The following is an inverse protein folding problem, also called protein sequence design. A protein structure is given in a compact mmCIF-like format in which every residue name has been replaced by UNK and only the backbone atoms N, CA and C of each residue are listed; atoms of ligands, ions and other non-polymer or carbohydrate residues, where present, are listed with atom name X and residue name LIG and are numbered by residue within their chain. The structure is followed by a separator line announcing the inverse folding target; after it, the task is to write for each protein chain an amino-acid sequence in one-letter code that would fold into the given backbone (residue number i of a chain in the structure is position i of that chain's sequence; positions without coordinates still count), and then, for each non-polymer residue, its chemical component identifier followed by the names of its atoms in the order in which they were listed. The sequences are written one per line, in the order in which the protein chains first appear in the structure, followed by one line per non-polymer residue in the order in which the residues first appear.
data_IF_085886159728
#
_entry.id   IF_085886159728
#
_cell.length_a   1.000
_cell.length_b   1.000
_cell.length_c   1.000
_cell.angle_alpha   90.00
_cell.angle_beta   90.00
_cell.angle_gamma   90.00
#
_symmetry.space_group_name_H-M   'P 1'
#
loop_
_entity.id
_entity.type
_entity.pdbx_description
1 polymer ?
#
# COMPACT_ATOMS: atom_id res chain seq x y z
N UNK A 1 -17.54 12.25 -23.18
CA UNK A 1 -16.82 12.89 -23.20
C UNK A 1 -16.07 13.84 -21.98
N UNK A 2 -14.69 13.92 -22.50
CA UNK A 2 -14.04 14.54 -21.00
C UNK A 2 -14.22 15.60 -21.00
N UNK A 3 -14.84 16.47 -19.81
CA UNK A 3 -14.91 18.01 -19.18
C UNK A 3 -14.33 18.40 -18.40
N UNK A 4 -13.56 19.49 -18.77
CA UNK A 4 -12.04 20.26 -18.57
C UNK A 4 -12.68 21.69 -18.23
N UNK A 5 -12.93 21.98 -16.74
CA UNK A 5 -12.76 23.37 -15.92
C UNK A 5 -11.41 24.17 -16.21
N UNK A 6 -11.71 24.93 -17.28
CA UNK A 6 -11.01 26.00 -17.40
C UNK A 6 -10.92 27.76 -16.82
N UNK A 7 -10.53 27.83 -15.61
CA UNK A 7 -9.98 29.24 -14.72
C UNK A 7 -9.21 29.97 -14.78
N UNK A 8 -9.42 30.73 -15.79
CA UNK A 8 -8.48 32.06 -16.28
C UNK A 8 -9.27 33.19 -16.53
N UNK A 9 -8.64 34.87 -16.04
CA UNK A 9 -9.24 36.14 -15.74
C UNK A 9 -8.77 36.32 -17.31
N UNK A 10 -7.51 36.14 -17.94
CA UNK A 10 -7.41 36.80 -19.28
C UNK A 10 -8.76 35.85 -20.60
N UNK A 11 -9.90 36.43 -20.64
CA UNK A 11 -11.10 36.12 -20.81
C UNK A 11 -10.86 35.37 -22.71
N UNK A 12 -9.67 36.15 -23.70
CA UNK A 12 -8.66 36.14 -24.90
C UNK A 12 -8.18 34.53 -24.66
N UNK A 13 -7.42 34.44 -23.94
CA UNK A 13 -6.63 33.13 -23.55
C UNK A 13 -6.96 32.17 -23.28
N UNK A 14 -8.40 32.05 -21.97
CA UNK A 14 -9.57 31.26 -21.70
C UNK A 14 -9.66 30.77 -22.76
N UNK A 15 -10.66 31.65 -24.15
CA UNK A 15 -11.50 30.83 -24.80
C UNK A 15 -10.66 30.39 -25.94
N UNK A 16 -9.37 30.52 -25.88
CA UNK A 16 -8.64 29.90 -27.04
C UNK A 16 -8.21 29.07 -27.04
N UNK A 17 -7.61 28.23 -25.25
CA UNK A 17 -7.36 27.13 -25.18
C UNK A 17 -8.79 26.26 -24.64
N UNK A 18 -9.88 26.83 -24.71
CA UNK A 18 -11.12 25.63 -24.50
C UNK A 18 -11.27 25.93 -26.34
N UNK A 19 -11.25 26.66 -27.04
CA UNK A 19 -12.19 26.63 -28.27
C UNK A 19 -11.15 25.49 -28.80
N UNK A 20 -9.62 25.40 -28.46
CA UNK A 20 -8.49 24.24 -29.12
C UNK A 20 -9.26 23.16 -28.45
N UNK A 21 -8.75 22.88 -27.35
CA UNK A 21 -9.60 21.62 -26.25
C UNK A 21 -11.16 21.05 -26.59
N UNK A 22 -12.07 21.37 -27.40
CA UNK A 22 -13.08 21.54 -27.55
C UNK A 22 -12.77 20.59 -29.40
N UNK A 23 -11.67 20.96 -30.04
CA UNK A 23 -11.61 20.31 -31.31
C UNK A 23 -10.28 18.93 -31.12
N UNK A 24 -10.01 18.92 -30.04
CA UNK A 24 -9.26 17.52 -29.85
C UNK A 24 -10.50 16.76 -28.93
N UNK A 25 -11.92 17.48 -28.90
CA UNK A 25 -12.57 16.51 -28.52
C UNK A 25 -13.16 16.12 -27.00
N UNK A 26 -12.82 17.41 -26.61
CA UNK A 26 -13.12 17.91 -24.96
C UNK A 26 -14.20 18.65 -24.60
N UNK A 27 -15.10 18.27 -23.49
CA UNK A 27 -16.09 19.54 -23.78
C UNK A 27 -15.46 20.71 -22.31
N UNK A 28 -15.37 21.90 -22.53
CA UNK A 28 -14.96 23.08 -21.76
C UNK A 28 -16.08 23.67 -21.12
N UNK A 29 -15.68 24.40 -19.92
CA UNK A 29 -16.10 25.29 -19.28
C UNK A 29 -15.36 26.06 -18.77
N UNK A 30 -15.18 28.00 -18.79
CA UNK A 30 -14.27 28.87 -18.78
C UNK A 30 -15.32 29.90 -17.39
N UNK A 31 -14.17 29.75 -16.61
CA UNK A 31 -14.52 30.95 -15.65
C UNK A 31 -13.97 31.79 -15.55
N UNK A 32 -13.40 32.86 -14.90
CA UNK A 32 -12.52 34.20 -14.73
C UNK A 32 -12.56 33.91 -13.12
N UNK A 33 -12.87 33.72 -12.21
CA UNK A 33 -12.70 33.90 -10.70
C UNK A 33 -12.80 32.22 -10.22
N UNK A 34 -11.99 32.17 -8.98
CA UNK A 34 -12.70 31.15 -7.80
C UNK A 34 -13.67 31.12 -7.31
N UNK A 35 -14.43 31.97 -7.08
CA UNK A 35 -16.06 32.10 -6.65
C UNK A 35 -16.81 31.62 -7.32
N UNK A 36 -16.93 31.61 -8.87
CA UNK A 36 -17.46 30.96 -9.56
C UNK A 36 -17.12 29.27 -10.01
N UNK A 37 -15.71 28.88 -9.89
CA UNK A 37 -15.19 27.90 -9.98
C UNK A 37 -16.09 27.22 -9.23
N UNK A 38 -15.66 27.84 -7.86
CA UNK A 38 -16.31 26.59 -6.74
C UNK A 38 -17.66 26.18 -7.16
N UNK A 39 -18.63 27.61 -7.20
CA UNK A 39 -20.07 26.78 -7.49
C UNK A 39 -19.87 25.97 -8.97
N UNK A 40 -19.23 26.17 -9.86
CA UNK A 40 -19.30 25.42 -11.01
C UNK A 40 -18.80 23.65 -10.74
N UNK A 41 -17.48 23.58 -10.10
CA UNK A 41 -17.41 22.15 -9.00
C UNK A 41 -18.57 21.72 -8.31
N UNK A 42 -19.17 22.63 -7.53
CA UNK A 42 -20.43 22.06 -6.49
C UNK A 42 -21.71 21.54 -7.48
N UNK A 43 -21.75 22.42 -8.96
CA UNK A 43 -23.08 21.86 -9.28
C UNK A 43 -22.65 20.67 -10.41
N UNK A 44 -21.13 20.58 -10.76
CA UNK A 44 -21.44 20.01 -12.25
C UNK A 44 -19.91 18.99 -12.03
N UNK A 45 -19.86 17.67 -12.72
CA UNK A 45 -18.62 16.59 -12.33
C UNK A 45 -17.64 17.26 -13.91
N UNK A 46 -16.32 17.96 -13.38
CA UNK A 46 -15.62 17.53 -14.27
C UNK A 46 -14.33 16.82 -14.50
N UNK A 47 -13.84 16.45 -15.48
CA UNK A 47 -12.49 15.26 -15.26
C UNK A 47 -11.43 15.90 -14.97
N UNK A 48 -11.35 16.95 -14.99
CA UNK A 48 -9.94 18.10 -15.06
C UNK A 48 -10.25 19.78 -14.60
N UNK A 49 -9.49 19.90 -13.91
CA UNK A 49 -9.41 21.67 -13.60
C UNK A 49 -8.17 22.39 -13.89
N UNK A 50 -7.72 23.11 -15.27
CA UNK A 50 -7.01 24.02 -15.49
C UNK A 50 -7.13 25.06 -15.16
N UNK A 51 -5.90 26.00 -14.73
CA UNK A 51 -6.15 26.68 -14.00
C UNK A 51 -5.20 28.05 -13.72
N UNK A 52 -5.22 29.28 -14.06
CA UNK A 52 -3.99 30.69 -14.06
C UNK A 52 -3.70 30.28 -11.93
N UNK A 53 -2.57 30.84 -11.79
CA UNK A 53 -2.58 30.73 -10.93
C UNK A 53 -2.97 32.00 -9.63
N UNK A 54 -2.78 33.12 -10.47
CA UNK A 54 -3.18 34.28 -10.26
C UNK A 54 -4.43 34.88 -10.92
N UNK A 55 -5.52 34.55 -10.23
CA UNK A 55 -7.20 34.94 -10.33
C UNK A 55 -7.38 36.53 -9.40
N UNK A 56 -7.83 37.21 -10.09
CA UNK A 56 -8.77 38.47 -9.34
C UNK A 56 -9.08 38.35 -8.20
N UNK A 57 -9.64 37.37 -7.72
CA UNK A 57 -10.01 37.08 -6.12
C UNK A 57 -9.59 36.16 -5.53
N UNK A 58 -7.86 35.72 -5.51
CA UNK A 58 -7.19 34.81 -5.61
C UNK A 58 -5.80 34.32 -5.64
N UNK A 59 -5.78 32.90 -4.63
CA UNK A 59 -4.46 32.32 -5.79
C UNK A 59 -5.37 30.72 -5.91
N UNK A 60 -5.01 29.85 -6.95
CA UNK A 60 -5.74 29.19 -7.43
C UNK A 60 -5.04 27.82 -6.28
N UNK A 61 -4.38 27.70 -5.65
CA UNK A 61 -3.73 26.97 -4.47
C UNK A 61 -4.83 27.22 -3.44
N UNK A 62 -5.28 27.79 -3.43
CA UNK A 62 -6.91 28.15 -2.81
C UNK A 62 -8.09 27.33 -2.66
N UNK A 63 -8.02 26.91 -4.09
CA UNK A 63 -8.92 26.26 -4.34
C UNK A 63 -8.81 24.96 -4.58
N UNK A 64 -7.76 24.82 -4.54
CA UNK A 64 -7.18 23.10 -4.65
C UNK A 64 -7.18 22.81 -2.83
N UNK A 65 -7.13 23.83 -2.25
CA UNK A 65 -6.89 23.47 -0.98
C UNK A 65 -8.43 23.38 -0.41
N UNK A 66 -9.42 24.24 -1.23
CA UNK A 66 -11.24 23.94 -0.92
C UNK A 66 -11.26 22.86 -1.31
N UNK A 67 -10.95 22.24 -2.44
CA UNK A 67 -11.44 21.26 -3.21
C UNK A 67 -10.70 19.41 -2.60
N UNK A 68 -10.14 19.74 -1.84
CA UNK A 68 -9.05 19.01 -0.57
C UNK A 68 -10.35 18.73 0.61
N UNK A 69 -10.43 19.60 1.29
CA UNK A 69 -11.61 19.84 2.41
C UNK A 69 -12.78 19.32 1.64
N UNK A 70 -13.35 19.45 -0.02
CA UNK A 70 -14.33 18.93 0.03
C UNK A 70 -14.39 17.29 -0.52
N UNK A 71 -13.31 16.73 -0.29
CA UNK A 71 -12.91 15.17 -1.10
C UNK A 71 -12.99 15.20 -2.55
N UNK A 72 -13.25 16.99 -3.28
CA UNK A 72 -13.20 16.39 -4.65
C UNK A 72 -11.84 15.93 -5.26
N UNK A 73 -11.89 14.99 -5.81
CA UNK A 73 -10.82 13.74 -6.78
C UNK A 73 -10.46 14.58 -8.03
N UNK A 74 -10.69 15.51 -8.55
CA UNK A 74 -10.38 15.67 -9.93
C UNK A 74 -8.83 16.66 -10.20
N UNK A 75 -8.38 16.02 -11.07
CA UNK A 75 -6.73 16.57 -11.12
C UNK A 75 -6.98 18.11 -11.49
N UNK A 76 -5.89 18.88 -10.93
CA UNK A 76 -5.78 19.89 -10.79
C UNK A 76 -4.21 20.61 -11.63
N UNK A 77 -4.59 21.11 -13.19
CA UNK A 77 -3.18 21.84 -13.54
C UNK A 77 -3.22 22.93 -13.52
N UNK A 78 -1.79 23.78 -12.80
CA UNK A 78 -1.46 25.02 -12.74
C UNK A 78 -1.03 25.55 -14.26
N UNK A 79 -1.67 26.38 -14.47
CA UNK A 79 -0.42 27.77 -15.58
C UNK A 79 -0.49 28.91 -14.88
N UNK A 80 0.69 29.61 -15.63
CA UNK A 80 1.09 30.89 -14.91
C UNK A 80 2.36 31.23 -15.43
N UNK A 81 2.17 32.71 -15.17
CA UNK A 81 3.17 33.57 -16.21
C UNK A 81 4.74 33.38 -15.42
N UNK A 82 4.44 33.35 -14.21
CA UNK A 82 6.07 33.14 -13.43
C UNK A 82 6.50 31.70 -13.15
N UNK A 83 7.30 31.85 -13.43
CA UNK A 83 8.63 30.29 -13.38
C UNK A 83 9.42 30.75 -11.84
N UNK A 84 8.45 31.21 -11.00
CA UNK A 84 9.47 31.05 -10.01
C UNK A 84 9.22 29.72 -9.21
N UNK A 85 9.92 28.85 -8.90
CA UNK A 85 9.90 27.41 -8.75
C UNK A 85 9.39 27.19 -6.84
N UNK A 86 9.53 28.46 -6.56
CA UNK A 86 9.03 27.81 -4.91
C UNK A 86 7.51 28.23 -5.66
N UNK A 87 6.92 29.00 -6.18
CA UNK A 87 5.49 28.46 -6.11
C UNK A 87 4.96 27.19 -7.05
N UNK A 88 5.91 26.55 -7.74
CA UNK A 88 5.36 25.37 -8.23
C UNK A 88 5.53 24.06 -7.16
N UNK A 89 6.62 24.40 -6.07
CA UNK A 89 6.82 23.20 -5.23
C UNK A 89 5.89 23.31 -4.34
N UNK A 90 5.67 24.66 -4.07
CA UNK A 90 4.67 25.00 -3.18
C UNK A 90 2.78 24.18 -3.58
N UNK A 91 2.54 24.29 -4.61
CA UNK A 91 1.04 23.39 -5.71
C UNK A 91 1.17 22.30 -5.84
N UNK A 92 2.69 21.92 -5.98
CA UNK A 92 2.59 20.30 -5.93
C UNK A 92 3.04 19.46 -4.75
N UNK A 93 3.11 20.64 -3.81
CA UNK A 93 2.82 19.81 -2.54
C UNK A 93 1.58 19.97 -1.95
N UNK A 94 0.82 20.83 -2.61
CA UNK A 94 -0.54 21.09 -2.17
C UNK A 94 -1.53 20.19 -3.09
N UNK A 95 -0.58 18.78 -3.62
CA UNK A 95 -1.75 18.01 -4.87
C UNK A 95 -1.74 18.37 -6.48
N UNK A 96 -1.68 19.64 -6.67
CA UNK A 96 -1.13 19.92 -8.14
C UNK A 96 -1.03 18.80 -8.77
N UNK A 97 -1.49 17.81 -9.61
CA UNK A 97 -1.07 17.27 -10.60
C UNK A 97 -0.18 17.27 -11.50
N UNK A 98 -0.27 18.65 -11.53
CA UNK A 98 1.18 19.35 -13.23
C UNK A 98 0.95 20.93 -12.75
N UNK A 99 2.35 21.17 -13.14
CA UNK A 99 2.29 22.87 -13.18
C UNK A 99 3.34 23.39 -14.33
N UNK A 100 2.45 24.55 -15.53
CA UNK A 100 2.91 24.55 -16.89
C UNK A 100 3.18 26.18 -17.12
N UNK A 101 4.19 26.58 -17.22
CA UNK A 101 4.40 27.15 -17.59
C UNK A 101 4.43 28.38 -18.66
N UNK A 102 3.06 29.51 -18.91
CA UNK A 102 3.18 30.49 -20.12
C UNK A 102 4.59 30.83 -20.41
N UNK A 103 4.47 30.91 -21.60
CA UNK A 103 3.37 30.24 -22.89
C UNK A 103 3.14 29.21 -23.22
N UNK A 104 1.90 28.71 -22.70
CA UNK A 104 2.08 27.22 -23.00
C UNK A 104 2.04 26.17 -24.17
N UNK A 105 3.13 25.45 -24.68
CA UNK A 105 3.00 24.91 -25.37
C UNK A 105 1.81 23.84 -26.14
N UNK A 106 1.04 23.84 -26.93
CA UNK A 106 -0.19 23.07 -27.24
C UNK A 106 0.28 21.54 -26.87
N UNK A 107 0.93 21.14 -27.50
CA UNK A 107 1.56 19.57 -27.24
C UNK A 107 1.45 19.35 -25.99
N UNK A 108 2.50 20.43 -25.16
CA UNK A 108 3.11 20.20 -23.88
C UNK A 108 1.70 19.87 -22.78
N UNK A 109 0.20 20.97 -23.19
CA UNK A 109 -0.55 21.21 -22.77
C UNK A 109 -1.55 19.77 -22.82
N UNK A 110 -1.69 19.30 -23.95
CA UNK A 110 -2.48 18.14 -24.52
C UNK A 110 -1.57 16.62 -23.63
N UNK A 111 0.02 16.94 -24.28
CA UNK A 111 0.62 15.60 -22.89
C UNK A 111 0.33 15.55 -21.70
N UNK A 112 0.21 16.90 -21.08
CA UNK A 112 -0.13 17.06 -19.80
C UNK A 112 -1.32 16.46 -19.15
N UNK A 113 -2.30 17.07 -19.94
CA UNK A 113 -3.95 16.16 -20.15
C UNK A 113 -4.11 15.34 -20.39
N UNK A 114 -3.34 14.66 -21.31
CA UNK A 114 -3.16 12.85 -22.01
C UNK A 114 -2.99 12.58 -20.67
N UNK A 115 -1.94 12.46 -20.20
CA UNK A 115 -1.25 11.71 -18.81
C UNK A 115 -2.37 11.74 -18.02
N UNK A 116 -2.59 12.80 -17.29
CA UNK A 116 -3.77 13.24 -16.25
C UNK A 116 -5.22 12.19 -16.70
N UNK A 117 -5.49 12.17 -17.72
CA UNK A 117 -6.37 11.28 -17.98
C UNK A 117 -5.80 9.92 -18.17
N UNK A 118 -5.16 9.60 -18.51
CA UNK A 118 -4.06 7.79 -18.71
C UNK A 118 -3.56 7.73 -16.99
N UNK A 119 -4.05 8.69 -16.02
CA UNK A 119 -3.52 8.37 -15.02
C UNK A 119 -4.92 7.55 -14.59
N UNK A 120 -4.59 6.03 -13.94
CA UNK A 120 -6.09 5.76 -13.28
C UNK A 120 -6.52 6.38 -12.05
N UNK A 121 -7.79 7.01 -12.70
CA UNK A 121 -8.17 7.73 -11.37
C UNK A 121 -8.22 7.19 -9.92
N UNK A 122 -7.64 7.36 -9.06
CA UNK A 122 -7.89 6.74 -8.02
C UNK A 122 -9.26 6.96 -7.46
N UNK A 123 -10.24 6.00 -8.36
CA UNK A 123 -11.39 5.49 -7.94
C UNK A 123 -11.20 3.81 -7.14
N UNK A 124 -11.31 4.44 -5.92
CA UNK A 124 -11.08 2.66 -5.30
C UNK A 124 -10.54 1.54 -5.87
N UNK A 125 -9.45 1.97 -4.86
CA UNK A 125 -8.08 0.70 -5.86
C UNK A 125 -8.88 -0.23 -5.79
N UNK A 126 -9.30 -1.31 -6.80
CA UNK A 126 -9.76 -2.14 -7.06
C UNK A 126 -8.75 -3.41 -6.37
N UNK A 127 -9.10 -3.59 -5.19
CA UNK A 127 -8.56 -4.63 -4.70
C UNK A 127 -9.15 -5.97 -4.88
N UNK A 128 -8.39 -7.18 -5.13
CA UNK A 128 -8.44 -8.15 -5.29
C UNK A 128 -8.50 -9.06 -4.08
N UNK A 129 -9.69 -9.28 -3.84
CA UNK A 129 -10.50 -9.71 -2.28
C UNK A 129 -9.93 -11.08 -2.62
N UNK A 130 -9.23 -12.08 -1.58
CA UNK A 130 -8.92 -13.40 -2.42
C UNK A 130 -10.07 -14.23 -1.93
N UNK A 131 -10.23 -15.01 -2.65
CA UNK A 131 -11.23 -16.06 -2.34
C UNK A 131 -10.98 -17.17 -1.85
N UNK A 132 -9.94 -17.59 -1.06
CA UNK A 132 -9.67 -18.55 -0.37
C UNK A 132 -10.19 -18.31 1.00
N UNK A 133 -10.16 -19.22 1.63
CA UNK A 133 -10.97 -19.71 3.33
C UNK A 133 -10.58 -18.65 4.49
N UNK A 134 -8.99 -18.32 4.61
CA UNK A 134 -8.12 -17.41 4.86
C UNK A 134 -8.64 -16.44 4.81
N UNK A 135 -8.87 -15.92 3.36
CA UNK A 135 -9.06 -14.69 3.12
C UNK A 135 -10.31 -14.39 3.10
N UNK A 136 -11.11 -15.25 3.15
CA UNK A 136 -12.29 -14.97 3.60
C UNK A 136 -12.85 -14.77 4.92
N UNK A 137 -12.30 -15.10 5.63
CA UNK A 137 -12.52 -15.12 7.29
C UNK A 137 -11.67 -14.03 7.49
N UNK A 138 -10.47 -13.47 6.90
CA UNK A 138 -10.20 -12.19 7.21
C UNK A 138 -11.05 -10.96 7.07
N UNK A 139 -11.53 -10.82 5.49
CA UNK A 139 -12.78 -10.22 5.61
C UNK A 139 -13.87 -10.05 5.78
N UNK A 140 -14.17 -11.15 6.54
CA UNK A 140 -15.54 -11.03 7.17
C UNK A 140 -15.22 -10.54 8.93
N UNK A 141 -14.06 -10.73 9.14
CA UNK A 141 -13.75 -9.72 10.72
C UNK A 141 -13.50 -8.37 10.31
N UNK A 142 -12.76 -7.83 9.08
CA UNK A 142 -12.74 -6.67 8.48
C UNK A 142 -14.45 -6.27 8.54
N UNK A 143 -15.44 -6.57 7.98
CA UNK A 143 -16.27 -6.28 7.66
C UNK A 143 -17.47 -6.07 9.12
N UNK A 144 -17.09 -6.55 10.09
CA UNK A 144 -17.45 -6.68 11.63
C UNK A 144 -17.03 -5.40 12.34
N UNK A 145 -15.51 -5.27 12.22
CA UNK A 145 -14.89 -4.53 13.03
C UNK A 145 -14.83 -3.12 12.42
N UNK A 146 -14.84 -2.99 11.03
CA UNK A 146 -14.60 -1.73 10.20
C UNK A 146 -15.79 -0.44 10.48
N UNK A 147 -17.29 -1.01 10.95
CA UNK A 147 -18.36 0.11 11.26
C UNK A 147 -18.17 0.60 12.93
N UNK A 148 -17.02 -0.06 13.64
CA UNK A 148 -16.91 0.44 14.71
C UNK A 148 -15.67 1.41 15.37
N UNK A 149 -14.90 2.26 16.14
CA UNK A 149 -14.38 3.09 16.60
C UNK A 149 -12.89 2.17 17.40
N UNK A 150 -13.06 1.36 17.66
CA UNK A 150 -11.87 0.52 18.26
C UNK A 150 -10.62 0.32 17.49
N UNK A 151 -9.61 0.32 18.57
CA UNK A 151 -8.50 0.76 17.65
C UNK A 151 -7.93 -1.50 17.33
N UNK A 152 -7.53 -1.16 15.80
CA UNK A 152 -7.33 -2.64 15.09
C UNK A 152 -5.89 -2.79 14.86
N UNK A 153 -5.01 -4.50 15.26
CA UNK A 153 -3.67 -4.55 15.45
C UNK A 153 -3.98 -5.57 13.71
N UNK A 154 -3.40 -5.05 12.94
CA UNK A 154 -2.97 -5.80 11.75
C UNK A 154 -1.37 -6.82 11.87
N UNK A 155 -1.60 -7.89 11.87
CA UNK A 155 -0.56 -9.16 12.14
C UNK A 155 -0.20 -9.66 11.12
N UNK A 156 0.75 -9.28 10.31
CA UNK A 156 1.21 -10.53 9.49
C UNK A 156 2.74 -10.22 8.64
N UNK A 157 3.67 -11.31 8.29
CA UNK A 157 4.66 -10.87 7.32
C UNK A 157 5.27 -9.54 6.96
N UNK A 158 6.20 -9.52 6.34
CA UNK A 158 6.11 -8.26 5.17
C UNK A 158 5.32 -8.29 3.89
N UNK A 159 5.47 -7.90 3.00
CA UNK A 159 4.38 -7.68 1.66
C UNK A 159 3.48 -8.53 1.35
N UNK A 160 2.17 -8.69 2.69
CA UNK A 160 1.02 -9.75 2.68
C UNK A 160 0.07 -8.56 2.31
N UNK A 161 0.33 -7.01 2.36
CA UNK A 161 -0.77 -6.24 2.03
C UNK A 161 -1.64 -5.80 2.85
N UNK A 162 -1.00 -5.32 4.13
CA UNK A 162 -1.24 -4.71 5.37
C UNK A 162 -2.28 -3.20 5.43
N UNK A 163 -1.22 -2.61 4.50
CA UNK A 163 -1.39 -1.41 4.15
C UNK A 163 -2.97 -0.92 3.16
N UNK A 164 -3.17 -2.36 2.46
CA UNK A 164 -4.21 -2.63 1.76
C UNK A 164 -5.72 -2.63 2.86
N UNK A 165 -5.69 -3.72 3.76
CA UNK A 165 -6.40 -3.89 4.99
C UNK A 165 -6.76 -2.75 5.53
N UNK A 166 -5.64 -1.88 5.91
CA UNK A 166 -6.18 -1.08 6.85
C UNK A 166 -6.90 -0.19 5.59
N UNK A 167 -6.59 0.59 4.69
CA UNK A 167 -7.73 1.08 4.08
C UNK A 167 -8.55 0.70 3.78
N UNK A 168 -8.79 -0.92 3.39
CA UNK A 168 -10.26 -1.42 3.29
C UNK A 168 -11.07 -1.41 4.71
N UNK A 169 -10.68 -1.08 5.64
CA UNK A 169 -10.85 -0.96 7.30
C UNK A 169 -11.54 0.85 7.02
N UNK A 170 -10.80 1.67 6.74
CA UNK A 170 -11.19 2.64 6.54
C UNK A 170 -12.35 3.28 6.22
N UNK A 171 -12.30 2.70 4.54
CA UNK A 171 -13.52 2.92 3.72
C UNK A 171 -14.40 2.49 4.23
N UNK A 172 -14.35 1.02 4.15
CA UNK A 172 -15.72 0.56 5.28
C UNK A 172 -16.29 0.96 6.92
N UNK A 173 -15.93 1.63 7.17
CA UNK A 173 -15.98 2.66 8.26
C UNK A 173 -16.75 3.79 8.23
N UNK A 174 -17.56 3.90 9.40
CA UNK A 174 -18.23 5.49 9.78
C UNK A 174 -17.37 6.87 8.80
N UNK A 175 -16.01 6.21 9.12
CA UNK A 175 -14.75 7.70 8.63
C UNK A 175 -14.73 7.88 7.51
N UNK A 176 -15.00 7.00 6.73
CA UNK A 176 -14.93 6.63 5.25
C UNK A 176 -14.40 8.16 4.56
N UNK A 177 -15.45 9.11 4.80
CA UNK A 177 -15.14 10.01 4.13
C UNK A 177 -14.45 11.32 4.76
N UNK A 178 -13.70 11.12 5.81
CA UNK A 178 -12.91 11.48 6.50
C UNK A 178 -11.27 11.40 6.47
N UNK A 179 -10.37 12.59 6.99
CA UNK A 179 -8.76 12.10 6.38
C UNK A 179 -9.17 10.21 6.96
N UNK A 180 -7.34 10.14 5.91
CA UNK A 180 -6.94 8.78 6.21
C UNK A 180 -5.34 9.09 6.03
N UNK A 181 -4.82 9.17 6.71
CA UNK A 181 -3.24 9.27 7.32
C UNK A 181 -2.72 8.32 7.53
N UNK A 182 -1.14 8.10 7.18
CA UNK A 182 -0.51 6.73 6.78
C UNK A 182 1.14 7.27 7.37
N UNK A 183 1.20 6.39 8.18
CA UNK A 183 2.91 6.90 8.94
C UNK A 183 3.67 5.03 8.99
N UNK A 184 4.45 5.27 8.40
CA UNK A 184 5.76 4.06 8.70
C UNK A 184 6.36 4.19 9.82
N UNK A 185 6.30 3.94 10.58
CA UNK A 185 7.28 3.83 11.89
C UNK A 185 8.60 3.53 12.17
N UNK A 186 8.95 2.88 10.98
CA UNK A 186 10.33 2.27 10.48
C UNK A 186 11.06 2.95 9.70
N UNK A 187 10.54 3.97 8.79
CA UNK A 187 11.09 5.40 8.06
C UNK A 187 11.42 6.80 8.86
N UNK A 188 11.56 6.61 10.05
CA UNK A 188 11.38 7.86 10.40
C UNK A 188 12.39 7.77 11.93
N UNK A 189 13.05 8.89 11.87
CA UNK A 189 14.17 8.91 13.00
C UNK A 189 13.55 8.96 14.22
N UNK A 190 14.02 9.02 15.33
CA UNK A 190 13.49 8.91 17.00
C UNK A 190 13.50 10.47 16.99
N UNK A 191 14.01 10.88 16.61
CA UNK A 191 13.87 12.84 16.62
C UNK A 191 12.92 13.30 16.02
N UNK A 192 12.88 12.50 14.99
CA UNK A 192 11.32 13.41 13.83
C UNK A 192 9.99 12.72 14.23
N UNK A 193 10.25 11.53 15.08
CA UNK A 193 8.89 11.18 15.02
C UNK A 193 7.84 11.79 16.03
N UNK A 194 8.30 12.27 16.84
CA UNK A 194 7.35 13.20 17.67
C UNK A 194 7.05 14.58 17.02
N UNK A 195 8.21 15.05 16.03
CA UNK A 195 7.57 16.27 15.38
C UNK A 195 6.32 15.85 14.17
N UNK A 196 6.51 14.62 14.11
CA UNK A 196 5.70 13.99 12.72
C UNK A 196 4.10 13.88 13.19
N UNK A 197 4.26 12.90 14.71
CA UNK A 197 2.92 12.61 15.58
C UNK A 197 2.39 14.20 15.82
N UNK A 198 3.05 14.76 16.22
CA UNK A 198 2.32 16.07 17.37
C UNK A 198 2.37 17.36 17.21
N UNK A 199 3.45 17.65 15.73
CA UNK A 199 3.90 18.68 15.20
C UNK A 199 4.96 19.55 16.32
N UNK A 200 5.14 20.73 16.15
CA UNK A 200 5.89 21.46 16.85
C UNK A 200 5.62 23.14 16.00
N UNK A 201 6.76 23.61 17.28
CA UNK A 201 6.12 25.09 16.93
C UNK A 201 7.64 25.61 16.61
N UNK A 202 7.82 26.74 16.04
CA UNK A 202 9.26 27.43 15.17
C UNK A 202 10.31 27.66 16.67
N UNK A 203 10.85 27.21 15.70
CA UNK A 203 12.16 27.31 16.97
C UNK A 203 12.02 26.03 18.57
N UNK A 204 11.25 25.14 18.29
CA UNK A 204 11.18 23.69 19.09
C UNK A 204 12.76 22.82 19.04
N UNK A 205 13.33 23.16 18.04
CA UNK A 205 14.53 22.56 17.85
C UNK A 205 15.07 23.00 16.52
N UNK A 206 16.42 23.08 16.58
CA UNK A 206 17.53 23.37 15.55
C UNK A 206 17.11 22.74 14.44
N UNK A 207 16.64 23.77 13.47
CA UNK A 207 16.16 23.44 11.97
C UNK A 207 14.43 23.77 11.79
N UNK A 208 14.26 24.12 13.35
CA UNK A 208 12.67 23.94 13.06
C UNK A 208 12.00 25.13 12.72
N UNK A 209 12.00 26.10 11.60
CA UNK A 209 11.95 27.56 10.95
C UNK A 209 10.65 27.98 11.35
N UNK A 210 9.58 26.92 10.99
CA UNK A 210 7.90 27.59 10.85
C UNK A 210 7.41 26.30 12.04
N UNK A 211 6.53 26.92 11.98
CA UNK A 211 5.24 25.89 12.73
C UNK A 211 5.03 24.74 12.24
N UNK A 212 4.73 23.52 12.36
CA UNK A 212 4.13 22.39 11.45
C UNK A 212 3.12 21.67 12.60
N UNK A 213 1.98 21.33 11.47
CA UNK A 213 1.05 20.72 11.85
C UNK A 213 1.64 18.78 11.87
N UNK A 214 0.94 18.45 13.24
CA UNK A 214 1.39 16.67 13.22
C UNK A 214 0.14 16.13 13.02
N UNK A 215 0.35 14.74 12.81
CA UNK A 215 -0.60 13.88 12.14
C UNK A 215 -1.54 13.59 12.98
N UNK A 216 -1.10 13.96 14.30
CA UNK A 216 -2.83 13.88 14.98
C UNK A 216 -4.22 14.78 14.92
N UNK A 217 -3.08 16.38 14.05
CA UNK A 217 -3.63 17.34 14.13
C UNK A 217 -4.93 17.06 12.67
N UNK A 218 -3.91 16.39 11.60
CA UNK A 218 -4.31 16.53 10.53
C UNK A 218 -5.23 15.03 10.47
N UNK A 219 -5.18 14.13 11.11
CA UNK A 219 -6.29 12.95 10.75
C UNK A 219 -7.19 13.40 12.16
N UNK A 220 -7.19 14.71 12.57
CA UNK A 220 -8.38 14.75 13.33
C UNK A 220 -9.75 14.94 12.71
N UNK A 221 -10.84 13.88 13.49
CA UNK A 221 -12.05 13.30 13.15
C UNK A 221 -11.68 11.86 12.02
N UNK A 222 -10.76 11.34 11.57
CA UNK A 222 -10.26 10.71 10.78
C UNK A 222 -9.93 9.20 11.24
N UNK A 223 -8.77 8.77 9.92
CA UNK A 223 -8.85 7.64 10.69
C UNK A 223 -6.79 7.74 10.93
N UNK A 224 -5.76 7.02 11.58
CA UNK A 224 -4.22 7.14 11.34
C UNK A 224 -4.18 5.47 11.53
N UNK A 225 -3.23 5.60 10.53
CA UNK A 225 -2.52 3.86 10.21
C UNK A 225 -1.36 4.38 10.28
N UNK A 226 -0.58 3.28 11.10
CA UNK A 226 0.83 3.12 11.65
C UNK A 226 1.48 2.06 11.60
N UNK A 227 1.92 2.30 9.80
CA UNK A 227 2.75 0.77 9.75
C UNK A 227 4.03 0.75 10.62
N UNK A 228 4.86 -0.30 10.67
CA UNK A 228 5.73 -1.13 11.28
C UNK A 228 5.69 -0.72 12.68
N UNK A 229 4.54 -0.58 13.63
CA UNK A 229 4.57 0.32 14.77
C UNK A 229 5.91 -0.64 15.84
N UNK A 230 6.34 -1.72 15.76
CA UNK A 230 7.95 -2.34 15.99
C UNK A 230 8.58 -1.51 16.49
N UNK A 231 8.93 -0.62 15.12
CA UNK A 231 9.89 0.14 15.29
C UNK A 231 9.80 1.46 15.93
N UNK A 232 8.98 1.81 16.47
CA UNK A 232 8.96 2.84 17.16
C UNK A 232 9.92 2.83 18.43
N UNK A 233 10.77 3.84 18.81
CA UNK A 233 11.63 3.72 19.85
C UNK A 233 10.90 3.87 21.25
N UNK A 234 11.25 3.52 22.36
CA UNK A 234 10.64 2.91 23.12
C UNK A 234 10.15 4.39 23.99
N UNK A 235 10.62 5.27 23.35
CA UNK A 235 10.59 7.00 24.42
C UNK A 235 8.89 7.49 23.49
N UNK A 236 9.14 7.47 21.54
CA UNK A 236 8.04 7.67 21.07
C UNK A 236 6.70 6.97 21.68
N UNK A 237 6.88 5.40 21.90
CA UNK A 237 5.93 4.94 22.45
C UNK A 237 5.08 5.11 23.79
N UNK A 238 5.93 6.36 24.76
CA UNK A 238 5.61 6.61 25.98
C UNK A 238 5.01 7.23 25.75
N UNK A 239 5.10 8.29 24.42
CA UNK A 239 4.38 9.63 24.20
C UNK A 239 3.05 9.29 23.43
N UNK A 240 3.13 8.36 22.55
CA UNK A 240 2.20 7.73 21.88
C UNK A 240 0.98 7.44 22.74
N UNK A 241 1.65 6.21 24.01
CA UNK A 241 0.73 5.61 24.87
C UNK A 241 0.18 6.88 25.49
N UNK A 242 0.40 8.17 25.86
CA UNK A 242 0.14 9.25 26.89
C UNK A 242 -1.24 9.87 26.20
N UNK A 243 -0.91 10.20 24.57
CA UNK A 243 -2.32 10.84 23.72
C UNK A 243 -3.07 10.11 23.51
N UNK A 244 -3.33 8.36 23.43
CA UNK A 244 -4.07 7.74 23.28
C UNK A 244 -4.64 7.51 24.60
N UNK A 245 -4.29 7.84 25.89
CA UNK A 245 -5.08 7.48 27.10
C UNK A 245 -5.82 8.67 27.57
N UNK A 246 -4.67 9.78 27.15
CA UNK A 246 -5.29 11.30 27.71
C UNK A 246 -6.15 11.80 26.81
N UNK A 247 -6.71 11.29 25.17
CA UNK A 247 -6.94 11.79 24.48
C UNK A 247 -6.65 13.55 23.70
N UNK A 248 -5.31 13.92 24.10
CA UNK A 248 -5.09 15.08 24.01
C UNK A 248 -3.23 14.84 23.68
N UNK A 249 -2.98 15.33 23.33
CA UNK A 249 -1.24 15.94 23.12
C UNK A 249 -1.05 17.08 23.20
N UNK A 250 0.98 17.56 23.19
CA UNK A 250 1.11 18.77 23.24
C UNK A 250 2.05 18.88 22.20
N UNK A 251 1.79 19.86 21.25
CA UNK A 251 3.00 20.09 20.09
C UNK A 251 4.42 20.23 20.78
N UNK A 252 5.69 19.68 20.16
CA UNK A 252 7.05 19.68 20.57
C UNK A 252 7.31 21.50 20.91
N UNK A 253 7.65 21.96 21.88
CA UNK A 253 7.86 23.26 22.01
C UNK A 253 6.66 24.03 22.06
N UNK A 254 5.26 23.64 22.45
CA UNK A 254 4.09 24.09 23.16
C UNK A 254 3.69 23.72 24.34
N UNK A 255 3.25 24.49 25.25
CA UNK A 255 2.94 24.06 26.74
C UNK A 255 1.23 23.98 26.72
N UNK A 256 0.51 24.30 25.72
CA UNK A 256 -1.12 24.32 25.27
C UNK A 256 -0.95 22.90 24.46
N UNK A 257 -2.19 21.56 25.20
CA UNK A 257 -2.58 20.89 24.56
C UNK A 257 -3.62 21.09 23.64
N UNK A 258 -3.92 19.56 23.29
CA UNK A 258 -4.89 19.86 22.18
C UNK A 258 -5.66 18.49 22.33
N UNK A 259 -7.13 18.42 21.89
CA UNK A 259 -7.76 17.89 22.30
C UNK A 259 -7.70 16.69 20.39
N UNK A 260 -7.78 15.33 20.46
CA UNK A 260 -8.34 14.93 18.98
C UNK A 260 -9.76 13.14 18.87
N UNK A 261 -9.70 13.54 17.72
CA UNK A 261 -10.29 12.29 17.94
C UNK A 261 -10.16 11.32 16.52
N UNK A 262 -9.36 10.38 16.80
CA UNK A 262 -9.13 9.49 15.63
C UNK A 262 -9.29 8.37 16.04
N UNK A 263 -9.52 7.39 14.86
CA UNK A 263 -9.86 5.71 14.86
C UNK A 263 -8.10 5.48 14.36
N UNK A 264 -7.30 4.20 15.11
CA UNK A 264 -6.33 3.67 15.23
C UNK A 264 -6.40 2.59 14.56
N UNK A 265 -5.43 2.98 13.30
CA UNK A 265 -4.91 1.19 13.06
C UNK A 265 -3.49 1.22 12.51
N UNK A 266 -3.15 0.23 13.83
CA UNK A 266 -1.79 -0.56 13.73
C UNK A 266 -1.41 -1.30 12.71
N UNK A 267 -0.15 -1.63 12.27
CA UNK A 267 0.51 -2.93 11.30
C UNK A 267 1.92 -3.51 12.00
N UNK A 268 2.13 -4.80 11.86
CA UNK A 268 3.13 -5.19 12.35
C UNK A 268 3.60 -6.20 11.22
N UNK A 269 4.91 -6.73 11.40
CA UNK A 269 5.61 -7.93 10.91
C UNK A 269 6.19 -9.21 12.45
N UNK A 270 6.55 -8.22 13.21
CA UNK A 270 7.11 -8.38 15.00
C UNK A 270 6.47 -9.29 15.46
N UNK A 271 6.59 -10.20 16.18
CA UNK A 271 6.35 -10.79 17.31
C UNK A 271 6.20 -9.67 18.86
N UNK A 272 5.09 -8.63 18.81
CA UNK A 272 5.03 -7.85 19.58
C UNK A 272 4.95 -8.13 21.05
N UNK A 273 4.94 -9.85 21.69
CA UNK A 273 5.25 -10.34 22.82
C UNK A 273 6.04 -10.50 22.91
N UNK A 274 7.53 -10.96 22.18
CA UNK A 274 8.38 -11.52 22.24
C UNK A 274 9.11 -10.01 22.12
N UNK A 275 8.56 -8.69 22.03
CA UNK A 275 9.28 -7.57 21.97
C UNK A 275 9.23 -6.99 23.22
N UNK A 276 8.07 -7.46 24.13
CA UNK A 276 7.87 -7.02 25.17
C UNK A 276 8.80 -7.58 25.74
N UNK A 277 8.81 -8.91 26.19
CA UNK A 277 9.71 -9.67 26.90
C UNK A 277 11.35 -9.09 26.54
N UNK A 278 11.35 -8.93 25.67
CA UNK A 278 12.93 -7.94 25.31
C UNK A 278 13.23 -6.67 25.34
N UNK A 279 12.42 -6.36 26.54
CA UNK A 279 11.86 -4.79 26.76
C UNK A 279 12.04 -3.78 25.56
N UNK A 280 12.00 -4.07 24.53
CA UNK A 280 11.89 -3.29 23.15
C UNK A 280 10.26 -2.57 22.78
N UNK A 281 9.36 -3.14 23.14
CA UNK A 281 7.68 -2.30 23.53
C UNK A 281 7.36 -2.73 24.50
N UNK A 282 6.47 -1.64 24.57
CA UNK A 282 5.83 -1.62 25.84
C UNK A 282 4.50 -2.38 26.31
N UNK A 283 4.13 -2.95 27.05
CA UNK A 283 2.85 -3.93 27.56
C UNK A 283 1.77 -3.26 27.23
N UNK A 284 1.73 -1.82 28.04
CA UNK A 284 0.83 -1.01 28.21
C UNK A 284 0.27 -0.35 27.14
N UNK A 285 1.29 -0.13 26.17
CA UNK A 285 0.93 0.69 24.78
C UNK A 285 0.25 -0.74 23.58
N UNK A 286 0.88 -2.41 23.65
CA UNK A 286 0.30 -2.95 23.21
C UNK A 286 -0.96 -3.24 23.28
N UNK A 287 -1.35 -3.66 24.88
CA UNK A 287 -3.15 -3.67 25.17
C UNK A 287 -4.17 -2.51 24.71
N UNK A 288 -3.27 -0.78 24.07
CA UNK A 288 -4.22 -0.04 23.78
C UNK A 288 -4.40 -0.16 22.36
N UNK A 289 -3.41 -0.78 21.91
CA UNK A 289 -3.34 -1.19 20.18
C UNK A 289 -4.29 -2.35 19.56
N UNK A 290 -4.20 -3.32 20.80
CA UNK A 290 -4.71 -4.84 20.34
C UNK A 290 -5.89 -4.87 21.05
N UNK A 291 -6.75 -3.79 20.95
CA UNK A 291 -8.22 -3.94 21.45
C UNK A 291 -9.12 -5.61 20.12
N UNK A 292 -8.89 -4.98 19.07
CA UNK A 292 -9.11 -6.36 17.66
C UNK A 292 -8.02 -6.47 17.07
N UNK A 293 -7.68 -7.73 16.51
CA UNK A 293 -6.28 -8.45 16.22
C UNK A 293 -6.84 -8.59 14.79
N UNK A 294 -6.28 -8.59 13.66
CA UNK A 294 -6.22 -9.00 12.16
C UNK A 294 -5.25 -9.68 11.97
N UNK A 295 -5.05 -11.21 11.81
CA UNK A 295 -4.00 -12.07 11.25
C UNK A 295 -4.26 -11.67 9.67
N UNK A 296 -3.23 -11.01 8.92
CA UNK A 296 -3.03 -10.97 7.27
C UNK A 296 -2.59 -12.39 6.49
N UNK A 297 -3.20 -13.14 6.34
CA UNK A 297 -2.45 -14.50 5.71
C UNK A 297 -1.33 -14.33 4.89
N UNK A 298 -0.76 -15.49 5.08
CA UNK A 298 0.63 -15.52 4.39
C UNK A 298 -0.18 -15.71 2.87
N UNK A 299 1.17 -15.69 1.62
CA UNK A 299 0.45 -15.61 0.23
C UNK A 299 0.08 -17.12 -0.80
N UNK A 300 1.18 -17.51 0.67
CA UNK A 300 1.58 -19.56 0.73
C UNK A 300 0.64 -19.67 1.37
N UNK A 301 -0.07 -19.49 2.21
CA UNK A 301 -1.44 -19.63 2.86
C UNK A 301 -2.20 -20.01 2.15
N UNK A 302 -3.02 -19.46 1.07
CA UNK A 302 -4.00 -19.06 0.15
C UNK A 302 -3.31 -19.50 -1.64
N UNK A 303 -3.22 -20.66 -1.70
CA UNK A 303 -2.36 -21.23 -2.83
C UNK A 303 -3.77 -20.96 -4.17
N UNK A 304 -5.15 -20.77 -3.98
CA UNK A 304 -6.08 -20.51 -4.69
C UNK A 304 -6.00 -19.26 -5.03
N UNK A 305 -5.64 -18.06 -4.29
CA UNK A 305 -5.56 -16.69 -4.80
C UNK A 305 -4.55 -16.40 -5.09
N UNK A 306 -3.19 -16.87 -5.44
CA UNK A 306 -1.97 -16.86 -5.95
C UNK A 306 -2.10 -16.32 -7.70
N UNK A 307 -2.92 -17.77 -8.74
CA UNK A 307 -3.15 -16.85 -10.36
C UNK A 307 -4.33 -15.75 -10.25
N UNK A 308 -5.75 -15.78 -9.45
CA UNK A 308 -6.14 -14.76 -9.90
C UNK A 308 -5.40 -13.58 -9.39
N UNK A 309 -4.68 -13.46 -8.42
CA UNK A 309 -4.27 -12.29 -8.22
C UNK A 309 -3.24 -11.61 -8.90
N UNK A 310 -2.12 -12.53 -9.42
CA UNK A 310 -1.43 -12.72 -10.52
C UNK A 310 -1.89 -11.92 -11.55
N UNK A 311 -2.72 -12.63 -11.93
CA UNK A 311 -3.55 -11.70 -13.51
C UNK A 311 -4.23 -10.58 -12.96
N UNK A 312 -5.22 -10.32 -11.86
CA UNK A 312 -5.30 -8.67 -11.15
C UNK A 312 -3.86 -7.81 -11.26
N UNK A 313 -2.75 -7.99 -10.86
CA UNK A 313 -1.75 -7.66 -11.02
C UNK A 313 -0.81 -7.14 -12.17
N UNK A 314 -1.08 -8.17 -12.96
CA UNK A 314 -0.87 -8.08 -14.77
C UNK A 314 -1.57 -7.14 -15.75
N UNK A 315 -2.69 -6.47 -15.07
CA UNK A 315 -3.28 -6.08 -15.92
C UNK A 315 -2.54 -4.07 -15.97
N UNK A 316 -3.07 -3.48 -14.63
CA UNK A 316 -2.23 -2.33 -14.28
C UNK A 316 -0.84 -2.38 -14.40
N UNK A 317 0.30 -3.37 -14.44
CA UNK A 317 1.50 -3.63 -14.73
C UNK A 317 1.73 -3.58 -16.23
N UNK A 318 0.90 -4.29 -17.31
CA UNK A 318 0.88 -4.29 -18.81
C UNK A 318 0.60 -3.00 -19.07
N UNK A 319 -0.57 -1.70 -18.37
CA UNK A 319 -0.59 -0.50 -18.92
C UNK A 319 0.56 0.44 -18.83
N UNK A 320 1.19 0.10 -16.66
CA UNK A 320 2.10 0.88 -16.89
C UNK A 320 3.67 0.86 -17.53
N UNK A 321 3.64 -0.15 -18.23
CA UNK A 321 4.75 -0.58 -19.29
C UNK A 321 4.53 -0.89 -20.85
N UNK A 322 3.29 -0.36 -20.89
CA UNK A 322 2.89 -0.31 -22.78
C UNK A 322 3.18 -1.86 -22.88
N UNK A 323 3.49 -3.04 -22.02
CA UNK A 323 3.33 -3.88 -22.86
C UNK A 323 1.65 -4.54 -23.13
N UNK A 324 1.87 -5.46 -23.83
CA UNK A 324 0.66 -5.92 -24.31
C UNK A 324 0.86 -7.62 -24.38
N UNK A 325 0.69 -7.83 -22.70
CA UNK A 325 0.65 -9.00 -22.55
C UNK A 325 -1.13 -10.02 -22.27
N UNK A 326 -0.88 -11.13 -22.52
CA UNK A 326 -2.49 -11.25 -22.36
C UNK A 326 -2.66 -12.39 -21.17
N UNK A 327 -1.52 -13.00 -20.69
CA UNK A 327 -1.27 -13.86 -19.37
C UNK A 327 -0.32 -14.37 -19.54
N UNK A 328 -0.23 -15.54 -18.49
CA UNK A 328 0.39 -16.78 -18.57
C UNK A 328 0.79 -18.29 -19.50
N UNK A 329 1.52 -18.40 -19.92
CA UNK A 329 1.64 -19.57 -20.42
C UNK A 329 1.35 -20.88 -19.52
N UNK A 330 0.78 -21.68 -19.32
CA UNK A 330 0.74 -22.91 -18.70
C UNK A 330 1.54 -23.74 -17.41
N UNK A 331 3.45 -23.44 -18.27
CA UNK A 331 4.39 -23.45 -16.97
C UNK A 331 4.92 -22.24 -16.56
N UNK A 332 4.53 -21.09 -16.68
CA UNK A 332 4.40 -20.27 -15.51
C UNK A 332 3.55 -20.35 -14.68
N UNK A 333 1.75 -20.19 -15.45
CA UNK A 333 0.96 -20.97 -13.87
C UNK A 333 1.83 -22.00 -12.85
N UNK A 334 1.87 -23.10 -13.62
CA UNK A 334 2.16 -24.00 -12.66
C UNK A 334 3.53 -23.30 -11.29
N UNK A 335 4.82 -22.69 -12.23
CA UNK A 335 5.65 -22.13 -11.82
C UNK A 335 4.97 -21.73 -10.22
N UNK A 336 3.80 -20.31 -10.92
CA UNK A 336 3.58 -19.51 -10.06
C UNK A 336 2.86 -19.84 -8.83
N UNK A 337 2.31 -21.15 -9.08
CA UNK A 337 1.43 -22.05 -7.94
C UNK A 337 2.50 -22.75 -7.16
N UNK A 338 3.35 -22.85 -7.36
CA UNK A 338 4.42 -23.99 -6.94
C UNK A 338 5.47 -23.30 -5.92
N UNK A 339 5.72 -21.74 -6.16
CA UNK A 339 6.61 -20.95 -5.80
C UNK A 339 5.85 -20.72 -3.69
N UNK A 340 6.42 -20.54 -2.74
CA UNK A 340 6.17 -20.62 -1.55
C UNK A 340 6.15 -19.25 -1.40
N UNK A 341 6.72 -17.68 -2.54
CA UNK A 341 6.33 -16.42 -2.48
C UNK A 341 6.69 -15.93 -0.59
N UNK A 342 7.65 -16.03 -0.43
CA UNK A 342 8.47 -16.03 1.13
C UNK A 342 8.37 -14.30 0.82
N UNK A 343 8.57 -13.59 0.07
CA UNK A 343 7.95 -11.52 0.09
C UNK A 343 6.84 -11.63 -0.19
N UNK A 344 5.59 -12.69 -0.20
CA UNK A 344 4.23 -12.31 -0.27
C UNK A 344 3.83 -11.56 -1.56
N UNK A 345 3.08 -11.07 -1.67
CA UNK A 345 2.55 -9.63 -2.94
C UNK A 345 3.45 -9.15 -3.11
N UNK A 346 4.13 -8.37 -2.82
CA UNK A 346 5.57 -7.26 -2.54
C UNK A 346 6.35 -8.47 -3.01
N UNK A 347 6.74 -9.39 -3.37
CA UNK A 347 7.44 -10.36 -4.02
C UNK A 347 7.17 -10.76 -5.73
N UNK A 348 5.80 -11.12 -5.57
CA UNK A 348 5.04 -11.23 -6.86
C UNK A 348 5.05 -10.23 -7.39
N UNK A 349 4.36 -9.38 -7.04
CA UNK A 349 4.51 -7.88 -8.03
C UNK A 349 5.52 -7.97 -8.61
N UNK A 350 6.94 -7.88 -7.96
CA UNK A 350 8.46 -7.52 -8.32
C UNK A 350 8.73 -8.48 -9.68
N UNK A 351 8.05 -9.68 -9.03
CA UNK A 351 8.20 -11.27 -10.18
C UNK A 351 7.78 -10.98 -11.80
N UNK A 352 6.71 -10.28 -11.14
CA UNK A 352 5.79 -10.23 -12.17
C UNK A 352 5.96 -9.17 -13.49
N UNK A 353 6.27 -7.77 -12.76
CA UNK A 353 7.26 -6.45 -13.14
C UNK A 353 8.25 -6.97 -14.24
N UNK A 354 9.48 -7.39 -13.34
CA UNK A 354 10.41 -8.31 -14.38
C UNK A 354 10.10 -9.04 -15.31
N UNK A 355 9.11 -10.45 -15.60
CA UNK A 355 8.75 -10.96 -16.25
C UNK A 355 8.00 -10.50 -17.54
N UNK A 356 6.91 -9.15 -16.80
CA UNK A 356 6.80 -8.75 -17.74
C UNK A 356 7.55 -7.89 -19.17
N UNK A 357 8.69 -7.44 -18.56
CA UNK A 357 10.14 -6.51 -18.96
C UNK A 357 10.89 -7.25 -19.99
N UNK A 358 11.08 -8.58 -19.36
CA UNK A 358 11.63 -9.77 -20.16
C UNK A 358 10.71 -10.54 -21.48
N UNK A 359 9.85 -10.60 -21.52
CA UNK A 359 8.41 -10.80 -22.36
C UNK A 359 8.69 -10.42 -23.47
N UNK A 360 9.25 -11.02 -24.42
CA UNK A 360 9.04 -10.94 -25.76
C UNK A 360 7.75 -10.74 -26.83
N UNK A 361 7.14 -12.01 -26.10
CA UNK A 361 5.69 -12.31 -26.66
C UNK A 361 4.63 -11.83 -26.24
N UNK A 362 3.70 -12.28 -26.15
CA UNK A 362 2.04 -11.73 -25.26
C UNK A 362 1.67 -12.83 -24.85
N UNK A 363 2.90 -13.65 -24.38
CA UNK A 363 2.60 -15.01 -23.21
C UNK A 363 3.98 -14.38 -21.98
N UNK A 364 3.51 -14.61 -20.87
CA UNK A 364 4.77 -14.34 -20.07
C UNK A 364 4.93 -16.02 -19.58
N UNK A 365 6.20 -16.52 -20.05
CA UNK A 365 6.62 -17.82 -20.02
C UNK A 365 7.36 -18.03 -18.46
N UNK A 366 7.63 -19.64 -17.80
CA UNK A 366 8.07 -19.63 -16.92
C UNK A 366 9.59 -19.23 -16.48
N UNK A 367 10.54 -19.06 -18.09
CA UNK A 367 11.66 -18.57 -18.13
C UNK A 367 11.88 -17.11 -17.82
N UNK A 368 10.77 -16.29 -18.18
CA UNK A 368 10.52 -14.91 -17.84
C UNK A 368 10.57 -14.90 -16.37
N UNK A 369 9.48 -15.57 -15.68
CA UNK A 369 9.45 -15.52 -14.24
C UNK A 369 10.51 -15.40 -13.34
N UNK A 370 11.80 -15.82 -14.01
CA UNK A 370 13.20 -16.44 -13.29
C UNK A 370 12.93 -17.11 -12.03
N UNK A 371 11.87 -17.90 -11.57
CA UNK A 371 11.91 -18.25 -10.19
C UNK A 371 12.58 -19.91 -9.86
N UNK A 372 13.40 -19.67 -8.71
CA UNK A 372 14.00 -20.80 -8.44
C UNK A 372 13.09 -21.92 -7.63
N UNK A 373 12.54 -22.55 -8.12
CA UNK A 373 12.01 -23.25 -7.75
C UNK A 373 12.27 -24.74 -7.05
N UNK A 374 14.10 -24.34 -6.70
CA UNK A 374 14.40 -25.64 -5.51
C UNK A 374 14.05 -25.14 -4.00
N UNK A 375 13.96 -23.68 -4.21
CA UNK A 375 13.34 -23.48 -2.02
C UNK A 375 12.37 -24.23 -1.89
N UNK A 376 11.56 -24.88 -2.30
CA UNK A 376 10.68 -26.05 -1.94
C UNK A 376 11.24 -27.19 -0.88
N UNK A 377 13.08 -27.88 -0.84
CA UNK A 377 13.43 -28.83 -0.43
C UNK A 377 14.42 -28.57 0.86
N UNK A 378 13.85 -27.11 1.44
CA UNK A 378 14.97 -26.94 2.95
C UNK A 378 14.32 -26.49 3.87
N UNK A 379 12.82 -26.65 4.13
CA UNK A 379 12.34 -26.10 5.41
C UNK A 379 11.31 -27.28 6.07
N UNK A 380 11.77 -28.67 5.72
CA UNK A 380 11.45 -29.90 6.63
C UNK A 380 12.65 -29.30 7.91
N UNK A 381 12.26 -29.44 8.86
CA UNK A 381 12.59 -29.25 10.15
C UNK A 381 13.90 -30.36 9.94
N UNK A 382 15.30 -29.58 10.32
CA UNK A 382 16.67 -30.71 10.10
C UNK A 382 16.17 -31.58 10.95
N UNK A 383 15.78 -32.77 10.16
CA UNK A 383 15.59 -34.31 10.82
C UNK A 383 16.97 -34.47 11.16
N UNK A 384 17.11 -35.32 12.32
CA UNK A 384 18.73 -36.23 12.43
C UNK A 384 18.71 -37.16 11.36
N UNK A 385 20.03 -37.21 11.04
CA UNK A 385 20.51 -38.28 10.41
C UNK A 385 19.66 -39.82 10.25
N UNK A 386 19.36 -39.87 11.78
CA UNK A 386 18.48 -41.14 12.19
C UNK A 386 17.31 -40.75 11.73
N UNK A 387 16.41 -40.08 11.56
CA UNK A 387 15.26 -39.39 10.98
C UNK A 387 14.94 -39.62 9.53
N UNK A 388 15.81 -39.26 8.94
CA UNK A 388 16.14 -39.70 7.59
C UNK A 388 16.21 -40.82 7.20
N UNK A 389 17.06 -41.87 8.01
CA UNK A 389 17.07 -42.76 7.25
C UNK A 389 15.87 -44.08 7.91
N UNK A 390 15.25 -43.84 9.02
CA UNK A 390 14.27 -44.75 9.54
C UNK A 390 12.68 -43.80 8.27
N UNK A 391 13.30 -42.99 7.97
CA UNK A 391 11.95 -42.16 6.54
C UNK A 391 12.38 -43.26 5.29
N UNK A 392 13.79 -43.26 5.05
CA UNK A 392 13.90 -43.56 3.31
C UNK A 392 13.43 -45.43 3.49
N UNK A 393 13.63 -45.42 4.98
CA UNK A 393 13.22 -47.31 5.30
C UNK A 393 12.19 -47.28 5.29
N UNK A 394 10.90 -46.74 6.05
CA UNK A 394 9.56 -46.53 5.55
C UNK A 394 9.57 -46.68 4.04
N UNK A 395 9.27 -45.28 3.77
CA UNK A 395 9.20 -45.59 2.11
C UNK A 395 9.66 -46.49 1.51
N UNK A 396 11.07 -47.23 1.26
CA UNK A 396 11.38 -48.22 0.64
C UNK A 396 10.27 -49.48 0.90
N UNK A 397 9.91 -50.18 2.20
CA UNK A 397 8.73 -50.82 2.20
C UNK A 397 7.81 -51.13 1.62
N UNK A 398 7.15 -49.11 1.95
CA UNK A 398 6.06 -49.27 1.21
C UNK A 398 5.79 -49.24 -0.14
N UNK A 399 6.68 -48.78 -0.71
CA UNK A 399 7.41 -49.36 -2.37
C UNK A 399 6.89 -50.57 -2.87
N UNK A 400 7.77 -51.39 -1.72
CA UNK A 400 7.97 -52.86 -2.50
C UNK A 400 6.97 -53.69 -1.51
N UNK A 401 5.80 -52.95 -1.03
CA UNK A 401 4.58 -54.23 -0.55
C UNK A 401 5.71 -54.67 0.51
N UNK A 402 6.49 -54.66 1.52
CA UNK A 402 6.52 -54.90 2.58
C UNK A 402 7.70 -56.22 2.60
N UNK A 403 8.11 -56.45 1.05
CA UNK A 403 9.13 -57.03 0.37
C UNK A 403 10.23 -56.96 0.97
N UNK A 404 10.83 -57.40 2.63
CA UNK A 404 12.32 -57.37 2.85
C UNK A 404 13.37 -57.32 1.97
N UNK A 405 13.44 -58.42 1.32
CA UNK A 405 14.27 -58.73 0.16
C UNK A 405 14.56 -57.92 -0.88
N UNK A 406 13.37 -57.33 -1.40
CA UNK A 406 13.46 -56.47 -2.37
C UNK A 406 13.97 -54.82 -2.31
N UNK A 407 13.57 -54.35 -0.71
CA UNK A 407 13.88 -53.61 -0.15
C UNK A 407 16.03 -53.46 0.25
N UNK A 408 15.53 -54.71 0.80
CA UNK A 408 17.47 -54.85 0.84
C UNK A 408 18.16 -54.35 -0.41
N UNK A 409 17.90 -54.77 -1.50
CA UNK A 409 18.84 -54.75 -2.76
C UNK A 409 18.28 -53.35 -3.41
N UNK A 410 17.29 -52.70 -2.96
CA UNK A 410 16.87 -51.18 -3.58
C UNK A 410 17.68 -50.22 -2.74
N UNK A 411 17.88 -50.51 -1.25
CA UNK A 411 18.41 -49.61 -0.52
C UNK A 411 20.31 -49.85 -0.37
N UNK A 412 20.51 -50.67 -1.12
CA UNK A 412 22.20 -51.74 -1.81
C UNK A 412 22.95 -52.23 -0.13
N UNK A 413 22.15 -52.60 0.65
CA UNK A 413 22.74 -53.12 1.89
C UNK A 413 22.33 -54.67 2.10
N UNK A 414 22.74 -55.01 2.71
CA UNK A 414 22.75 -56.49 2.87
C UNK A 414 21.35 -56.78 4.25
N UNK A 415 20.91 -57.96 3.99
CA UNK A 415 19.47 -58.25 4.70
C UNK A 415 19.39 -58.15 6.10
N UNK A 416 20.78 -58.85 6.62
CA UNK A 416 20.95 -58.52 7.91
C UNK A 416 21.04 -56.94 8.66
N UNK A 417 21.89 -55.97 7.79
CA UNK A 417 21.48 -54.84 7.94
C UNK A 417 20.35 -54.25 8.25
N UNK A 418 19.57 -54.73 6.92
CA UNK A 418 18.32 -54.02 7.00
C UNK A 418 17.73 -54.57 8.04
N UNK A 419 17.92 -55.85 8.72
CA UNK A 419 16.90 -56.01 9.81
C UNK A 419 17.53 -55.08 11.21
N UNK A 420 18.55 -55.10 11.30
CA UNK A 420 19.09 -54.52 12.48
C UNK A 420 18.65 -52.65 12.49
N UNK A 421 18.86 -52.66 11.21
CA UNK A 421 18.06 -50.90 11.14
C UNK A 421 16.75 -50.59 11.28
N UNK A 422 16.05 -51.64 11.01
CA UNK A 422 14.56 -51.96 11.54
C UNK A 422 14.53 -52.28 12.86
N UNK A 423 15.00 -52.98 13.43
CA UNK A 423 14.79 -52.99 14.31
C UNK A 423 15.36 -51.50 15.58
N UNK A 424 16.21 -51.03 15.20
CA UNK A 424 17.09 -49.85 15.75
C UNK A 424 15.92 -48.46 16.24
N UNK A 425 15.21 -48.62 14.50
CA UNK A 425 14.14 -47.41 14.34
C UNK A 425 12.72 -47.96 15.06
N UNK A 426 12.63 -49.28 15.61
CA UNK A 426 11.32 -49.79 16.02
C UNK A 426 10.43 -49.66 14.82
N UNK A 427 10.66 -49.99 13.92
CA UNK A 427 9.37 -50.78 12.92
C UNK A 427 9.72 -52.02 12.64
N UNK A 428 10.01 -52.97 13.38
CA UNK A 428 9.41 -54.41 13.93
C UNK A 428 10.33 -54.74 15.05
#
# INVERSE_FOLDING_TARGET
MKKILIIEDDMVFGRSIGNWLKKQGMECRHVTALAPARKALASDEFDLVLADLRLPDGNSTELLRWMHEKCLAVPFLIMTNYGQVENAVEAMQLGAANYLCKPVHPDRLLEAIRKEFSRPRHNVTEFYRGESDKAREMYRRIGLVAPSDISVLLRGASGTGKEHIARELHEQSRRRNRPYLTLDCGSISEELASSEFFGHRKGAFTGAENDKAGLFQEADGGTLFLDEIGNLSYKNQMRLLRALQEKCYRPVGSTRERGFDIRLIAATNENLEEAIDGGRFREDLFHRLNEFTIRVPLLAECPEDILPLARFLLGPLSEEHHKRVQGFDRLAEAALQRYPWPGNIRELRNTLRSALLLADGSWITASNLNLDLTLKQEEMPCLTEEEKERQLLLQTLKQVENNRARAARMLDISRTTLYEKLRKYGII
#
